data_IF_778792319941
#
_entry.id   IF_778792319941
#
_cell.length_a   1.000
_cell.length_b   1.000
_cell.length_c   1.000
_cell.angle_alpha   90.00
_cell.angle_beta   90.00
_cell.angle_gamma   90.00
#
_symmetry.space_group_name_H-M   'P 1'
#
loop_
_entity.id
_entity.type
_entity.pdbx_description
1 polymer ?
#
# COMPACT_ATOMS: atom_id res chain seq x y z
N UNK A 1 -10.48 -0.32 -11.09
CA UNK A 1 -10.50 0.98 -11.17
C UNK A 1 -11.13 1.50 -9.44
N UNK A 2 -11.38 -0.21 -9.03
CA UNK A 2 -12.02 0.82 -7.39
C UNK A 2 -13.10 1.28 -6.99
N UNK A 3 -13.31 1.96 -7.93
CA UNK A 3 -14.59 3.44 -7.52
C UNK A 3 -15.78 3.02 -7.80
N UNK A 4 -16.03 2.01 -7.32
CA UNK A 4 -17.41 1.50 -6.88
C UNK A 4 -17.51 1.56 -5.60
N UNK A 5 -18.45 2.20 -4.99
CA UNK A 5 -18.48 2.10 -3.57
C UNK A 5 -18.83 0.69 -2.86
N UNK A 6 -19.56 0.02 -3.96
CA UNK A 6 -19.92 -1.30 -3.23
C UNK A 6 -18.67 -2.46 -3.27
N UNK A 7 -17.24 -2.04 -3.79
CA UNK A 7 -16.27 -2.63 -3.66
C UNK A 7 -15.48 -2.96 -2.16
N UNK A 8 -16.55 -3.54 -1.47
CA UNK A 8 -15.69 -3.95 -0.04
C UNK A 8 -14.85 -5.49 -0.31
N UNK A 9 -13.44 -4.66 0.15
CA UNK A 9 -12.50 -6.12 0.66
C UNK A 9 -12.00 -5.69 2.04
N UNK A 10 -11.49 -6.49 2.33
CA UNK A 10 -11.16 -6.60 4.24
C UNK A 10 -9.59 -6.58 3.84
N UNK A 11 -9.18 -6.08 5.18
CA UNK A 11 -7.62 -5.96 4.58
C UNK A 11 -7.02 -7.47 4.78
N UNK A 12 -7.92 -8.34 5.23
CA UNK A 12 -7.03 -9.90 5.16
C UNK A 12 -6.94 -10.24 3.82
N UNK A 13 -8.47 -10.17 3.07
CA UNK A 13 -8.76 -10.21 1.69
C UNK A 13 -7.44 -9.82 0.73
N UNK A 14 -7.27 -8.77 0.95
CA UNK A 14 -6.14 -7.79 0.13
C UNK A 14 -4.83 -8.22 0.69
N UNK A 15 -4.20 -8.80 1.97
CA UNK A 15 -2.83 -9.40 2.11
C UNK A 15 -2.93 -11.09 1.41
N UNK A 16 -4.25 -11.96 1.56
CA UNK A 16 -3.69 -12.47 0.43
C UNK A 16 -3.72 -12.67 -0.66
N UNK A 17 -4.58 -11.62 -1.70
CA UNK A 17 -4.16 -11.58 -2.76
C UNK A 17 -2.51 -10.84 -3.23
N UNK A 18 -2.57 -9.77 -2.10
CA UNK A 18 -0.34 -9.72 -2.26
C UNK A 18 0.43 -11.07 -2.47
N UNK A 19 -0.39 -11.72 -1.49
CA UNK A 19 0.57 -12.61 -1.10
C UNK A 19 0.25 -14.13 -2.18
N UNK A 20 -0.57 -14.01 -2.82
CA UNK A 20 -0.50 -14.59 -4.05
C UNK A 20 -0.30 -14.83 -5.20
N UNK A 21 0.06 -13.53 -5.87
CA UNK A 21 0.73 -12.56 -6.69
C UNK A 21 2.10 -12.45 -6.38
N UNK A 22 2.73 -12.88 -5.07
CA UNK A 22 3.64 -12.56 -5.05
C UNK A 22 4.56 -14.52 -5.05
N UNK A 23 3.76 -15.54 -4.56
CA UNK A 23 3.77 -16.99 -4.65
C UNK A 23 3.92 -17.13 -6.03
N UNK A 24 3.07 -16.76 -6.78
CA UNK A 24 3.07 -17.04 -8.40
C UNK A 24 4.58 -16.95 -9.16
N UNK A 25 5.18 -17.50 -9.78
CA UNK A 25 6.54 -17.07 -10.83
C UNK A 25 6.29 -17.02 -11.93
N UNK A 26 5.14 -16.80 -12.69
CA UNK A 26 4.78 -16.58 -13.79
C UNK A 26 4.16 -14.83 -13.65
N UNK A 27 3.52 -14.43 -12.71
CA UNK A 27 3.18 -12.67 -12.00
C UNK A 27 4.30 -12.49 -11.42
N UNK A 28 4.95 -12.89 -10.66
CA UNK A 28 5.23 -12.28 -9.95
C UNK A 28 6.63 -10.69 -10.15
N UNK A 29 7.10 -11.00 -11.02
CA UNK A 29 7.82 -9.97 -11.58
C UNK A 29 7.37 -8.58 -11.93
N UNK A 30 6.16 -9.35 -12.81
CA UNK A 30 5.10 -7.81 -13.53
C UNK A 30 3.97 -7.45 -12.48
N UNK A 31 3.77 -8.64 -11.69
CA UNK A 31 3.16 -7.77 -10.25
C UNK A 31 4.01 -6.66 -9.49
N UNK A 32 4.93 -7.01 -8.98
CA UNK A 32 5.71 -6.24 -8.53
C UNK A 32 6.02 -4.92 -8.97
N UNK A 33 6.78 -5.21 -10.54
CA UNK A 33 6.85 -4.11 -11.10
C UNK A 33 5.77 -2.82 -11.43
N UNK A 34 4.31 -3.60 -11.01
CA UNK A 34 3.06 -2.75 -10.93
C UNK A 34 2.91 -2.00 -9.93
N UNK A 35 4.02 -1.78 -9.03
CA UNK A 35 3.53 -1.37 -7.75
C UNK A 35 4.31 -0.09 -7.94
N UNK A 36 4.27 1.11 -6.77
CA UNK A 36 4.96 2.10 -6.46
C UNK A 36 5.90 2.29 -5.50
N UNK A 37 6.59 2.83 -5.45
CA UNK A 37 8.29 2.56 -4.57
C UNK A 37 7.96 3.97 -3.85
N UNK A 38 8.36 3.64 -2.31
CA UNK A 38 8.48 4.66 -1.71
C UNK A 38 9.39 5.87 -1.74
N UNK A 39 8.79 6.76 -1.97
CA UNK A 39 9.91 8.44 -2.27
C UNK A 39 10.80 7.71 -3.97
N UNK A 40 10.81 6.88 -4.52
CA UNK A 40 11.50 6.48 -5.57
C UNK A 40 10.47 6.55 -7.01
N UNK A 41 9.43 6.40 -7.51
CA UNK A 41 8.69 5.92 -8.61
C UNK A 41 6.79 6.15 -8.07
N UNK A 42 6.17 6.51 -9.07
CA UNK A 42 4.96 6.21 -9.02
C UNK A 42 4.10 7.15 -8.02
N UNK A 43 2.91 6.75 -7.53
CA UNK A 43 1.90 7.14 -6.58
C UNK A 43 2.73 7.20 -5.23
N UNK A 44 3.87 7.05 -4.95
CA UNK A 44 4.96 7.16 -3.62
C UNK A 44 6.22 7.91 -3.97
N UNK A 45 6.27 8.19 -5.26
CA UNK A 45 7.56 9.48 -5.08
C UNK A 45 7.46 10.28 -4.28
N UNK A 46 6.77 11.00 -3.72
CA UNK A 46 6.01 12.02 -2.89
C UNK A 46 6.23 11.54 -1.68
N UNK A 47 5.64 10.13 -1.07
CA UNK A 47 5.68 9.91 0.30
C UNK A 47 6.83 8.59 0.68
N UNK A 48 7.00 9.23 2.10
CA UNK A 48 7.62 7.94 2.78
C UNK A 48 8.97 8.24 2.03
N UNK A 49 9.59 9.12 1.83
CA UNK A 49 10.58 9.99 0.93
C UNK A 49 12.24 9.94 2.28
N UNK A 50 12.14 9.54 3.53
CA UNK A 50 12.90 9.04 4.22
C UNK A 50 13.33 7.86 5.01
N UNK A 51 14.37 7.43 5.04
CA UNK A 51 15.22 6.19 5.58
C UNK A 51 13.64 6.09 6.47
N UNK A 52 13.37 4.90 7.49
CA UNK A 52 14.01 3.49 7.07
C UNK A 52 12.55 3.24 5.84
N UNK A 53 11.93 4.02 5.48
CA UNK A 53 10.57 3.59 4.50
C UNK A 53 11.02 4.02 3.08
N UNK A 54 11.87 4.73 2.68
CA UNK A 54 11.80 5.18 1.18
C UNK A 54 13.26 3.62 0.46
N UNK A 55 12.51 3.41 -0.46
CA UNK A 55 13.09 2.15 -1.24
C UNK A 55 12.31 0.92 -0.66
N UNK A 56 11.79 0.96 0.22
CA UNK A 56 11.92 -0.76 1.22
C UNK A 56 10.38 -0.93 1.36
N UNK A 57 9.45 0.26 0.88
CA UNK A 57 8.10 -0.01 0.71
C UNK A 57 7.37 0.14 -0.51
N UNK A 58 7.10 -1.20 -1.27
CA UNK A 58 6.80 -1.09 -2.44
C UNK A 58 5.09 -1.67 -2.31
N UNK A 59 4.12 -0.79 -2.78
CA UNK A 59 2.91 -0.61 -2.70
C UNK A 59 2.21 -0.02 -3.82
N UNK A 60 0.61 -0.23 -3.55
CA UNK A 60 -0.22 0.49 -4.53
C UNK A 60 -1.29 1.34 -3.44
N UNK A 61 -1.42 2.69 -3.79
CA UNK A 61 -2.62 3.54 -3.60
C UNK A 61 -3.57 3.47 -4.12
N UNK A 62 -4.92 3.97 -3.32
CA UNK A 62 -5.89 4.08 -3.58
C UNK A 62 -6.79 5.36 -3.17
N UNK A 63 -7.52 5.83 -3.14
CA UNK A 63 -7.89 7.16 -3.14
C UNK A 63 -9.13 7.82 -3.71
N UNK A 64 -10.13 7.88 -3.24
CA UNK A 64 -11.72 8.38 -3.29
C UNK A 64 -12.30 9.20 -2.17
N UNK A 65 -13.25 10.13 -2.77
CA UNK A 65 -14.30 10.82 -1.39
C UNK A 65 -14.21 9.93 -0.11
N UNK A 66 -14.45 8.70 -0.06
CA UNK A 66 -15.05 8.20 0.45
C UNK A 66 -14.02 7.00 1.06
N UNK A 67 -13.00 6.93 0.34
CA UNK A 67 -11.82 5.76 0.95
C UNK A 67 -10.51 6.14 0.87
N UNK A 68 -9.64 6.17 1.66
CA UNK A 68 -8.15 5.90 1.45
C UNK A 68 -7.53 4.69 1.97
N UNK A 69 -6.68 4.27 0.88
CA UNK A 69 -6.16 2.63 1.03
C UNK A 69 -4.63 2.83 0.11
N UNK A 70 -3.50 2.11 1.39
CA UNK A 70 -2.38 1.71 0.95
C UNK A 70 -1.99 0.14 1.61
N UNK A 71 -1.28 -0.54 0.39
CA UNK A 71 -1.31 -2.07 0.82
C UNK A 71 -0.35 -2.27 -0.75
N UNK A 72 0.68 -3.64 0.21
CA UNK A 72 1.96 -3.91 -0.85
C UNK A 72 2.80 -4.60 0.29
N UNK A 73 4.25 -4.81 0.46
CA UNK A 73 5.72 -4.92 0.54
C UNK A 73 6.09 -4.19 1.59
N UNK A 74 6.71 -4.44 3.18
CA UNK A 74 8.27 -3.58 2.98
C UNK A 74 9.10 -4.70 3.43
N UNK A 75 9.95 -4.62 2.95
CA UNK A 75 11.22 -5.14 2.67
C UNK A 75 10.74 -6.72 1.93
N UNK A 76 11.33 -7.94 2.53
CA UNK A 76 11.07 -9.00 1.95
C UNK A 76 10.09 -9.61 3.75
N UNK A 77 9.97 -9.31 4.12
CA UNK A 77 9.04 -9.58 5.37
C UNK A 77 7.54 -9.51 5.78
N UNK A 78 6.66 -8.42 5.20
CA UNK A 78 5.83 -7.92 5.78
C UNK A 78 4.77 -7.58 4.44
N UNK A 79 4.14 -8.31 4.38
CA UNK A 79 2.36 -8.07 3.25
C UNK A 79 1.71 -6.81 4.19
N UNK A 80 0.97 -6.13 3.95
CA UNK A 80 0.38 -5.23 4.74
C UNK A 80 -0.99 -4.35 4.01
N UNK A 81 -2.13 -4.15 4.25
CA UNK A 81 -3.30 -3.48 3.54
C UNK A 81 -3.81 -2.24 5.00
N UNK A 82 -3.88 -1.17 4.97
CA UNK A 82 -4.45 -0.77 5.41
C UNK A 82 -5.66 0.28 4.82
N UNK A 83 -6.06 -0.06 5.28
CA UNK A 83 -8.00 0.71 4.58
C UNK A 83 -8.80 1.42 5.44
N UNK A 84 -8.86 2.59 4.78
CA UNK A 84 -9.64 3.41 5.48
C UNK A 84 -10.87 4.08 4.58
N UNK A 85 -11.63 4.13 5.39
CA UNK A 85 -13.26 4.39 4.80
C UNK A 85 -13.89 5.72 5.39
N UNK A 86 -14.54 6.76 4.92
CA UNK A 86 -15.16 7.64 5.44
C UNK A 86 -16.13 8.42 4.94
N UNK A 87 -16.75 9.48 4.96
CA UNK A 87 -18.30 10.17 4.48
C UNK A 87 -18.20 11.24 4.90
N UNK A 88 -17.03 12.07 4.18
CA UNK A 88 -15.74 12.22 3.35
C UNK A 88 -14.77 11.45 4.29
N UNK A 89 -13.90 10.78 3.64
CA UNK A 89 -12.56 10.75 4.54
C UNK A 89 -11.47 12.15 4.35
N UNK A 90 -10.59 12.01 5.09
CA UNK A 90 -9.69 12.58 5.14
C UNK A 90 -8.52 12.00 4.39
N UNK A 91 -7.73 12.45 3.20
CA UNK A 91 -7.15 12.10 2.51
C UNK A 91 -5.40 12.44 3.04
N UNK A 92 -5.80 13.74 3.44
CA UNK A 92 -4.28 14.26 4.45
C UNK A 92 -3.70 13.27 5.80
N UNK A 93 -5.24 13.28 6.46
CA UNK A 93 -4.85 12.45 7.65
C UNK A 93 -4.80 10.83 7.50
N UNK A 94 -5.71 10.36 6.34
CA UNK A 94 -5.27 8.68 6.20
C UNK A 94 -3.86 8.14 5.66
N UNK A 95 -3.26 9.34 4.69
CA UNK A 95 -2.03 9.11 4.05
C UNK A 95 -1.02 9.47 4.79
N UNK A 96 -1.15 9.81 6.41
CA UNK A 96 -0.44 10.19 6.99
C UNK A 96 -0.46 9.05 8.44
N UNK A 97 -1.16 8.51 8.18
CA UNK A 97 -1.48 7.27 9.40
C UNK A 97 -0.98 6.53 8.30
N UNK A 98 -1.23 5.79 7.14
CA UNK A 98 -0.95 4.91 6.52
C UNK A 98 0.48 5.01 6.20
N UNK A 99 1.87 6.53 6.10
CA UNK A 99 2.55 6.58 5.86
C UNK A 99 3.38 5.88 7.28
N UNK A 100 2.94 6.60 8.33
CA UNK A 100 3.52 6.40 9.55
C UNK A 100 3.27 4.88 10.19
N UNK A 101 2.46 3.93 9.72
CA UNK A 101 1.93 2.29 9.74
C UNK A 101 3.12 2.00 8.88
N UNK A 102 3.38 2.27 7.98
CA UNK A 102 4.65 1.77 6.80
C UNK A 102 6.11 1.99 7.35
N UNK A 103 6.08 3.14 7.81
CA UNK A 103 7.15 3.89 8.47
C UNK A 103 7.82 2.40 10.00
N UNK A 104 6.69 2.21 10.40
CA UNK A 104 6.91 1.84 11.79
C UNK A 104 7.28 -0.30 11.56
N UNK A 105 6.61 -0.75 10.16
CA UNK A 105 7.12 -1.83 9.81
C UNK A 105 8.41 -1.62 9.37
N UNK A 106 8.75 -0.76 8.16
CA UNK A 106 10.25 -0.27 7.82
C UNK A 106 11.23 -0.47 8.82
N UNK A 107 10.87 -0.07 9.76
CA UNK A 107 11.82 0.01 11.49
C UNK A 107 11.79 -1.09 11.94
N UNK A 108 11.27 -1.93 12.12
CA UNK A 108 10.98 -3.17 12.82
C UNK A 108 12.35 -3.85 12.58
N UNK A 109 13.40 -4.35 13.40
CA UNK A 109 13.96 -5.78 13.48
C UNK A 109 13.74 -6.94 12.80
#
# INVERSE_FOLDING_TARGET
>A
SGLSSLNRLTAAAVVALLEAGLADPALRDAFLGSLAVAGVAGTLEHRLQARPARGRVIAKTGTTSAASALSGFVRDRYAFAVLQNGRPVSTFWARKAQDRFATVLAAAP
#
